data_IF_655661090232
#
_entry.id   IF_655661090232
#
_cell.length_a   1.000
_cell.length_b   1.000
_cell.length_c   1.000
_cell.angle_alpha   90.00
_cell.angle_beta   90.00
_cell.angle_gamma   90.00
#
_symmetry.space_group_name_H-M   'P 1'
#
loop_
_entity.id
_entity.type
_entity.pdbx_description
1 polymer ?
#
# COMPACT_ATOMS: atom_id res chain seq x y z
N UNK A 1 -17.03 12.55 -18.35
CA UNK A 1 -16.52 14.01 -18.01
C UNK A 1 -17.34 14.22 -17.37
N UNK A 2 -16.27 15.08 -16.60
CA UNK A 2 -16.95 16.25 -15.31
C UNK A 2 -17.70 17.15 -15.66
N UNK A 3 -18.88 17.28 -14.99
CA UNK A 3 -19.95 18.00 -14.91
C UNK A 3 -19.99 19.22 -13.84
N UNK A 4 -20.21 20.40 -14.51
CA UNK A 4 -20.37 21.51 -13.28
C UNK A 4 -21.74 22.11 -13.79
N UNK A 5 -22.53 22.57 -12.50
CA UNK A 5 -24.06 22.86 -12.59
C UNK A 5 -23.76 24.35 -12.15
N UNK A 6 -24.80 25.25 -12.76
CA UNK A 6 -24.79 27.20 -12.32
C UNK A 6 -26.48 26.89 -12.26
N UNK A 7 -27.09 27.43 -11.17
CA UNK A 7 -27.85 27.56 -10.86
C UNK A 7 -28.57 28.67 -9.61
N UNK A 8 -28.53 30.05 -11.05
CA UNK A 8 -29.13 30.87 -9.89
C UNK A 8 -30.20 31.77 -10.77
N UNK A 9 -31.45 32.40 -10.13
CA UNK A 9 -32.89 32.77 -10.47
C UNK A 9 -33.15 31.82 -11.44
N UNK A 10 -33.26 32.50 -12.87
CA UNK A 10 -33.88 31.64 -14.21
C UNK A 10 -32.90 31.20 -14.71
N UNK A 11 -31.47 30.89 -14.25
CA UNK A 11 -30.27 31.01 -15.32
C UNK A 11 -30.27 28.88 -14.12
N UNK A 12 -30.37 27.63 -15.42
CA UNK A 12 -30.26 27.00 -15.11
C UNK A 12 -28.57 26.13 -16.20
N UNK A 13 -27.57 26.59 -15.93
CA UNK A 13 -26.58 25.83 -17.36
C UNK A 13 -26.05 24.62 -16.72
N UNK A 14 -25.36 23.80 -17.54
CA UNK A 14 -24.46 22.90 -17.32
C UNK A 14 -22.93 23.62 -17.72
N UNK A 15 -21.96 23.18 -17.64
CA UNK A 15 -20.60 23.05 -18.19
C UNK A 15 -19.87 21.89 -18.26
N UNK A 16 -19.42 21.25 -18.80
CA UNK A 16 -18.53 19.56 -18.89
C UNK A 16 -17.00 20.13 -19.47
N UNK A 17 -16.23 19.37 -19.46
CA UNK A 17 -14.73 19.42 -19.66
C UNK A 17 -14.43 18.08 -19.61
N UNK A 18 -13.68 18.03 -20.48
CA UNK A 18 -12.89 16.68 -20.49
C UNK A 18 -11.55 16.84 -20.95
N UNK A 19 -10.44 16.44 -20.84
CA UNK A 19 -9.05 16.20 -21.27
C UNK A 19 -8.54 14.51 -22.04
N UNK A 20 -7.54 14.34 -23.37
CA UNK A 20 -7.71 13.28 -23.71
C UNK A 20 -6.19 13.88 -24.08
N UNK A 21 -5.01 13.64 -23.78
CA UNK A 21 -4.06 13.73 -24.06
C UNK A 21 -3.57 15.10 -23.72
N UNK A 22 -3.33 16.05 -25.34
CA UNK A 22 -3.07 17.53 -25.55
C UNK A 22 -4.54 18.33 -26.15
N UNK A 23 -5.36 17.15 -25.96
CA UNK A 23 -6.64 17.39 -26.55
C UNK A 23 -8.15 17.91 -25.19
N UNK A 24 -8.71 18.95 -25.19
CA UNK A 24 -9.41 19.07 -24.39
C UNK A 24 -10.99 19.68 -25.54
N UNK A 25 -11.78 18.89 -24.62
CA UNK A 25 -13.02 18.79 -24.87
C UNK A 25 -14.49 19.63 -24.15
N UNK A 26 -15.31 20.94 -24.17
CA UNK A 26 -15.46 21.10 -23.59
C UNK A 26 -16.92 20.99 -24.05
N UNK A 27 -17.84 20.83 -23.45
CA UNK A 27 -19.72 21.21 -23.43
C UNK A 27 -20.20 21.97 -22.89
N UNK A 28 -21.14 22.76 -23.21
CA UNK A 28 -22.37 23.58 -22.19
C UNK A 28 -23.53 23.11 -22.81
N UNK A 29 -24.56 23.97 -22.06
CA UNK A 29 -25.67 24.22 -22.67
C UNK A 29 -27.00 24.41 -21.40
N UNK A 30 -28.17 25.23 -21.50
CA UNK A 30 -29.28 24.48 -20.73
C UNK A 30 -29.06 23.32 -20.03
N UNK A 31 -29.23 23.17 -18.58
CA UNK A 31 -29.58 21.76 -18.29
C UNK A 31 -31.02 21.60 -18.48
N UNK A 32 -30.69 19.83 -19.38
CA UNK A 32 -31.78 18.91 -19.95
C UNK A 32 -31.89 19.26 -21.39
N UNK A 33 -30.99 20.27 -22.12
CA UNK A 33 -30.73 20.24 -23.25
C UNK A 33 -29.46 19.84 -24.03
N UNK A 34 -29.08 19.24 -25.31
CA UNK A 34 -28.13 18.48 -25.92
C UNK A 34 -26.44 19.28 -25.45
N UNK A 35 -26.76 20.83 -25.60
CA UNK A 35 -25.55 21.83 -25.37
C UNK A 35 -25.02 22.42 -26.65
N UNK A 36 -23.79 23.09 -26.26
CA UNK A 36 -23.15 23.07 -27.73
C UNK A 36 -21.53 22.81 -27.48
N UNK A 37 -20.91 21.87 -27.91
CA UNK A 37 -19.58 21.10 -27.65
C UNK A 37 -18.74 22.42 -28.29
N UNK A 38 -17.42 22.07 -27.63
CA UNK A 38 -16.03 22.58 -28.90
C UNK A 38 -14.70 21.78 -28.00
N UNK A 39 -13.78 21.30 -29.12
CA UNK A 39 -12.59 20.69 -28.48
C UNK A 39 -11.42 21.81 -29.36
N UNK A 40 -10.73 21.76 -28.35
CA UNK A 40 -9.38 22.68 -28.63
C UNK A 40 -7.80 21.52 -28.27
N UNK A 41 -6.96 21.80 -29.55
CA UNK A 41 -6.01 20.80 -29.31
C UNK A 41 -4.40 21.94 -28.73
N UNK A 42 -3.74 21.46 -27.96
CA UNK A 42 -2.61 21.99 -27.50
C UNK A 42 -0.96 21.49 -27.92
N UNK A 43 -0.44 22.33 -28.02
CA UNK A 43 1.30 21.81 -28.83
C UNK A 43 1.60 20.14 -27.55
N UNK A 44 1.47 20.48 -26.65
CA UNK A 44 1.50 19.63 -25.16
C UNK A 44 0.94 18.84 -24.63
N UNK A 45 0.78 17.80 -23.84
CA UNK A 45 -0.07 17.45 -22.69
C UNK A 45 -0.20 18.29 -21.87
N UNK A 46 0.76 19.06 -21.13
CA UNK A 46 1.51 19.71 -20.35
C UNK A 46 0.34 20.85 -20.33
N UNK A 47 0.53 21.78 -21.68
CA UNK A 47 -0.54 22.66 -21.77
C UNK A 47 -2.01 22.80 -22.14
N UNK A 48 -2.36 21.71 -23.06
CA UNK A 48 -3.67 21.03 -22.01
C UNK A 48 -4.57 20.98 -20.77
N UNK A 49 -3.11 20.44 -19.75
CA UNK A 49 -3.45 20.46 -18.30
C UNK A 49 -3.53 21.61 -17.68
N UNK A 50 -3.01 22.57 -18.06
CA UNK A 50 -2.78 23.68 -17.68
C UNK A 50 -3.64 24.83 -18.11
N UNK A 51 -4.31 23.95 -19.20
CA UNK A 51 -5.62 25.08 -19.42
C UNK A 51 -7.01 24.89 -19.09
N UNK A 52 -6.41 23.61 -19.03
CA UNK A 52 -8.14 22.42 -18.09
C UNK A 52 -8.20 22.99 -16.62
N UNK A 53 -6.99 23.24 -15.92
CA UNK A 53 -7.43 23.88 -14.63
C UNK A 53 -7.78 25.21 -15.10
N UNK A 54 -7.16 26.24 -15.50
CA UNK A 54 -8.06 27.82 -15.94
C UNK A 54 -9.22 27.61 -15.70
N UNK A 55 -9.97 26.53 -17.32
CA UNK A 55 -11.13 26.72 -16.94
C UNK A 55 -11.90 26.03 -16.14
N UNK A 56 -11.70 25.07 -15.44
CA UNK A 56 -12.19 24.95 -14.38
C UNK A 56 -12.78 26.21 -13.04
N UNK A 57 -11.23 26.70 -12.44
CA UNK A 57 -11.21 27.66 -11.72
C UNK A 57 -11.85 28.74 -12.49
N UNK A 58 -12.34 28.97 -14.00
CA UNK A 58 -12.64 30.41 -14.18
C UNK A 58 -14.29 29.80 -13.76
N UNK A 59 -14.50 28.64 -13.98
CA UNK A 59 -15.75 28.53 -13.70
C UNK A 59 -16.64 28.28 -12.49
N UNK A 60 -15.85 28.00 -11.64
CA UNK A 60 -16.19 27.85 -10.41
C UNK A 60 -16.06 29.57 -9.57
N UNK A 61 -15.27 30.45 -9.98
CA UNK A 61 -15.28 31.34 -9.73
C UNK A 61 -16.35 32.25 -10.45
N UNK A 62 -17.32 31.95 -11.40
CA UNK A 62 -18.26 32.27 -11.86
C UNK A 62 -19.74 31.52 -11.44
N UNK A 63 -19.37 30.96 -9.64
CA UNK A 63 -20.43 29.99 -9.03
C UNK A 63 -20.70 28.51 -9.64
N UNK A 64 -20.48 27.79 -10.80
CA UNK A 64 -20.66 26.51 -10.71
C UNK A 64 -19.86 25.80 -9.81
N UNK A 65 -20.61 24.72 -9.40
CA UNK A 65 -20.27 23.69 -8.73
C UNK A 65 -20.19 22.19 -9.29
N UNK A 66 -19.40 21.41 -8.87
CA UNK A 66 -19.10 19.94 -10.04
C UNK A 66 -20.46 18.92 -9.16
N UNK A 67 -20.57 18.63 -10.31
CA UNK A 67 -21.64 17.90 -9.68
C UNK A 67 -21.12 16.05 -9.75
N UNK A 68 -20.97 15.42 -8.13
CA UNK A 68 -20.79 14.06 -8.59
C UNK A 68 -21.78 12.82 -9.11
N UNK A 69 -20.81 12.17 -9.92
CA UNK A 69 -21.72 11.26 -10.47
C UNK A 69 -22.70 10.49 -9.36
N UNK A 70 -23.58 9.99 -9.90
CA UNK A 70 -24.67 8.96 -8.84
C UNK A 70 -25.26 8.31 -9.56
N UNK A 71 -24.95 6.92 -8.36
CA UNK A 71 -25.44 5.33 -9.13
C UNK A 71 -26.67 5.53 -9.56
N UNK A 72 -27.36 5.03 -10.81
CA UNK A 72 -28.60 4.74 -10.96
C UNK A 72 -29.10 3.51 -11.56
N UNK A 73 -27.97 2.58 -11.45
CA UNK A 73 -28.36 1.17 -11.93
C UNK A 73 -28.67 0.27 -10.80
N UNK A 74 -28.81 -0.77 -10.77
CA UNK A 74 -29.37 -1.64 -10.25
C UNK A 74 -28.18 -2.17 -9.35
N UNK A 75 -28.04 -2.10 -8.25
CA UNK A 75 -26.85 -2.75 -7.25
C UNK A 75 -26.36 -4.36 -7.44
N UNK A 76 -25.52 -4.91 -7.36
CA UNK A 76 -25.35 -6.49 -7.43
C UNK A 76 -25.97 -7.14 -6.26
N UNK A 77 -26.08 -8.50 -6.76
CA UNK A 77 -27.63 -9.51 -6.01
C UNK A 77 -26.69 -9.88 -5.02
N UNK A 78 -26.75 -9.97 -3.47
CA UNK A 78 -26.10 -10.84 -2.55
C UNK A 78 -27.53 -12.01 -2.46
N UNK A 79 -26.35 -12.89 -2.11
CA UNK A 79 -26.57 -14.23 -0.69
C UNK A 79 -26.17 -14.61 0.32
N UNK A 80 -26.57 -14.36 1.10
CA UNK A 80 -25.98 -14.14 2.85
C UNK A 80 -25.11 -15.26 3.07
N UNK A 81 -25.74 -16.53 2.37
CA UNK A 81 -25.38 -18.02 2.98
C UNK A 81 -24.43 -18.15 2.25
N UNK A 82 -24.11 -17.90 0.59
CA UNK A 82 -23.16 -18.31 -0.07
C UNK A 82 -21.36 -17.32 0.46
N UNK A 83 -22.22 -16.37 0.69
CA UNK A 83 -21.19 -14.93 1.07
C UNK A 83 -20.36 -15.95 2.13
N UNK A 84 -21.29 -16.12 3.35
CA UNK A 84 -20.71 -16.73 4.88
C UNK A 84 -19.45 -18.09 4.38
N UNK A 85 -19.72 -18.68 3.53
CA UNK A 85 -18.97 -19.91 3.18
C UNK A 85 -17.69 -19.50 2.26
N UNK A 86 -17.51 -17.92 1.53
CA UNK A 86 -16.76 -17.67 0.96
C UNK A 86 -15.98 -17.25 1.80
N UNK A 87 -16.33 -16.43 3.25
CA UNK A 87 -15.91 -15.18 4.29
C UNK A 87 -15.49 -16.28 5.12
N UNK A 88 -15.60 -17.79 5.12
CA UNK A 88 -14.39 -18.05 5.63
C UNK A 88 -13.54 -18.64 5.36
N UNK A 89 -13.53 -19.32 4.15
CA UNK A 89 -12.22 -19.37 3.44
C UNK A 89 -12.10 -19.09 1.87
N UNK A 90 -11.77 -17.65 2.07
CA UNK A 90 -11.65 -16.55 1.16
C UNK A 90 -10.52 -16.80 -0.25
N UNK A 91 -9.81 -17.74 0.16
CA UNK A 91 -8.85 -18.44 -0.46
C UNK A 91 -9.10 -19.82 -1.72
N UNK A 92 -10.33 -20.49 -0.93
CA UNK A 92 -11.27 -21.35 -1.45
C UNK A 92 -12.21 -20.48 -2.56
N UNK A 93 -11.51 -21.29 -4.16
CA UNK A 93 -12.71 -21.53 -5.53
C UNK A 93 -13.92 -21.88 -4.98
N UNK A 94 -14.07 -22.73 -4.30
CA UNK A 94 -15.41 -23.74 -4.39
C UNK A 94 -16.34 -22.75 -3.92
N UNK A 95 -16.26 -21.65 -2.93
CA UNK A 95 -17.28 -21.00 -2.12
C UNK A 95 -17.68 -20.09 -3.79
N UNK A 96 -16.57 -19.26 -4.55
CA UNK A 96 -17.18 -18.20 -5.50
C UNK A 96 -17.58 -19.01 -6.76
N UNK A 97 -17.25 -20.09 -7.00
CA UNK A 97 -18.22 -20.92 -7.94
C UNK A 97 -19.72 -21.32 -7.74
N UNK A 98 -20.14 -21.98 -6.69
CA UNK A 98 -21.14 -21.84 -5.90
C UNK A 98 -22.38 -20.99 -6.25
N UNK A 99 -21.67 -19.52 -5.30
CA UNK A 99 -22.24 -18.03 -5.85
C UNK A 99 -22.14 -17.79 -7.07
N UNK A 100 -21.19 -18.39 -8.24
CA UNK A 100 -21.10 -17.82 -9.23
C UNK A 100 -22.51 -18.28 -10.24
N UNK A 101 -22.59 -19.43 -10.06
CA UNK A 101 -24.17 -20.47 -10.58
C UNK A 101 -24.84 -19.53 -10.20
N UNK A 102 -25.44 -19.29 -8.73
CA UNK A 102 -26.34 -18.71 -8.44
C UNK A 102 -26.68 -17.43 -8.71
N UNK A 103 -25.69 -16.59 -8.87
CA UNK A 103 -25.71 -15.24 -9.61
C UNK A 103 -25.96 -15.10 -11.39
N UNK A 104 -25.34 -16.19 -11.75
CA UNK A 104 -25.61 -16.61 -13.55
C UNK A 104 -27.46 -16.76 -13.51
N UNK A 105 -27.96 -17.91 -12.87
CA UNK A 105 -29.37 -18.51 -12.74
C UNK A 105 -30.39 -16.98 -12.42
N UNK A 106 -29.63 -16.39 -11.97
CA UNK A 106 -30.32 -14.79 -11.32
C UNK A 106 -30.26 -14.10 -12.99
N UNK A 107 -29.02 -14.03 -13.78
CA UNK A 107 -28.67 -13.21 -14.56
C UNK A 107 -27.96 -12.36 -14.27
N UNK A 108 -27.11 -12.25 -13.47
CA UNK A 108 -26.41 -11.24 -12.83
C UNK A 108 -25.02 -11.80 -13.55
N UNK A 109 -24.12 -10.33 -14.42
CA UNK A 109 -23.46 -10.50 -15.34
C UNK A 109 -22.03 -11.15 -14.46
N UNK A 110 -21.95 -10.97 -13.34
CA UNK A 110 -20.90 -11.34 -12.05
C UNK A 110 -20.71 -12.72 -12.09
N UNK A 111 -22.06 -13.67 -12.20
CA UNK A 111 -22.06 -15.61 -12.91
C UNK A 111 -20.85 -15.36 -13.80
N UNK A 112 -21.19 -14.85 -14.81
CA UNK A 112 -20.45 -14.87 -16.23
C UNK A 112 -18.76 -14.76 -15.88
N UNK A 113 -18.86 -13.58 -15.16
CA UNK A 113 -17.54 -12.80 -15.18
C UNK A 113 -16.55 -14.11 -13.92
N UNK A 114 -17.19 -14.94 -13.16
CA UNK A 114 -16.67 -15.98 -12.16
C UNK A 114 -15.95 -17.09 -13.06
N UNK A 115 -17.22 -17.53 -13.97
CA UNK A 115 -16.93 -18.17 -14.77
C UNK A 115 -15.42 -18.39 -15.56
N UNK A 116 -15.65 -16.78 -16.47
CA UNK A 116 -14.52 -16.40 -17.04
C UNK A 116 -13.14 -16.48 -16.41
N UNK A 117 -13.54 -16.31 -15.26
CA UNK A 117 -12.00 -15.96 -14.63
C UNK A 117 -11.43 -17.34 -13.92
N UNK A 118 -12.33 -18.25 -13.52
CA UNK A 118 -12.16 -19.92 -13.41
C UNK A 118 -11.76 -20.18 -14.14
N UNK A 119 -11.89 -20.56 -16.01
CA UNK A 119 -11.47 -20.52 -16.77
C UNK A 119 -10.04 -19.87 -17.04
N UNK A 120 -9.58 -18.99 -16.94
CA UNK A 120 -8.46 -18.34 -17.11
C UNK A 120 -7.63 -18.79 -16.09
N UNK A 121 -7.70 -19.16 -14.31
CA UNK A 121 -6.79 -19.46 -14.00
C UNK A 121 -6.48 -21.22 -14.28
N UNK A 122 -6.94 -21.53 -14.68
CA UNK A 122 -6.77 -23.55 -15.37
C UNK A 122 -5.91 -23.08 -17.02
N UNK A 123 -6.08 -22.15 -17.51
CA UNK A 123 -6.20 -21.99 -18.93
C UNK A 123 -4.22 -21.41 -19.04
N UNK A 124 -3.62 -21.96 -20.47
CA UNK A 124 -2.15 -21.46 -20.37
C UNK A 124 -2.18 -21.36 -21.93
N UNK A 125 -1.11 -20.35 -22.52
CA UNK A 125 -0.84 -19.85 -23.45
C UNK A 125 -1.56 -18.92 -24.30
N UNK A 126 -2.15 -19.14 -26.06
CA UNK A 126 -2.83 -18.47 -26.39
C UNK A 126 -4.25 -17.95 -25.97
N UNK A 127 -4.77 -19.48 -25.41
CA UNK A 127 -6.07 -19.63 -24.95
C UNK A 127 -6.10 -18.85 -23.52
N UNK A 128 -5.13 -18.82 -22.53
CA UNK A 128 -4.95 -17.54 -21.35
C UNK A 128 -5.23 -16.07 -21.79
N UNK A 129 -4.47 -15.92 -22.98
CA UNK A 129 -4.44 -14.05 -23.65
C UNK A 129 -5.94 -14.01 -24.35
N UNK A 130 -6.42 -14.90 -24.94
CA UNK A 130 -7.62 -14.93 -24.97
C UNK A 130 -9.05 -14.25 -24.24
N UNK A 131 -8.74 -15.34 -23.05
CA UNK A 131 -9.88 -15.18 -21.91
C UNK A 131 -9.53 -14.30 -21.11
N UNK A 132 -8.34 -13.39 -20.89
CA UNK A 132 -7.68 -12.11 -20.61
C UNK A 132 -8.68 -10.98 -21.11
N UNK A 133 -8.91 -10.94 -22.46
CA UNK A 133 -9.37 -10.30 -23.35
C UNK A 133 -10.98 -10.11 -22.60
N UNK A 134 -11.16 -11.60 -23.15
CA UNK A 134 -13.01 -11.91 -22.51
C UNK A 134 -13.14 -11.07 -20.93
N UNK A 135 -12.11 -11.27 -20.00
CA UNK A 135 -12.88 -10.81 -18.55
C UNK A 135 -12.44 -9.10 -19.10
N UNK A 136 -11.45 -9.04 -19.64
CA UNK A 136 -11.20 -7.29 -19.72
C UNK A 136 -12.55 -6.57 -20.33
N UNK A 137 -12.93 -7.36 -21.53
CA UNK A 137 -14.08 -6.60 -22.06
C UNK A 137 -15.38 -6.58 -21.21
N UNK A 138 -15.73 -7.89 -20.59
CA UNK A 138 -16.66 -8.41 -19.79
C UNK A 138 -16.61 -6.96 -19.04
N UNK A 139 -15.71 -6.67 -17.56
CA UNK A 139 -15.49 -5.99 -16.76
C UNK A 139 -15.78 -4.59 -17.39
N UNK A 140 -15.46 -3.80 -18.56
CA UNK A 140 -15.54 -2.72 -19.31
C UNK A 140 -17.00 -2.61 -19.50
N UNK A 141 -17.90 -3.80 -20.26
CA UNK A 141 -18.94 -3.75 -20.35
C UNK A 141 -20.23 -3.59 -19.17
N UNK A 142 -20.06 -4.13 -18.30
CA UNK A 142 -20.59 -3.82 -16.96
C UNK A 142 -20.15 -3.29 -15.79
N UNK A 143 -19.38 -2.16 -16.21
CA UNK A 143 -18.82 -1.74 -15.19
C UNK A 143 -20.26 -0.91 -14.50
N UNK A 144 -21.01 -0.14 -15.37
CA UNK A 144 -22.10 0.46 -14.21
C UNK A 144 -22.80 -0.67 -13.31
N UNK A 145 -22.54 -1.55 -13.55
CA UNK A 145 -23.91 -2.93 -12.91
C UNK A 145 -22.07 -3.46 -11.74
N UNK A 146 -21.33 -4.15 -11.95
CA UNK A 146 -20.04 -4.02 -11.20
C UNK A 146 -19.31 -3.16 -10.28
N UNK A 147 -19.69 -1.92 -10.31
CA UNK A 147 -18.72 -1.01 -10.06
C UNK A 147 -19.51 0.08 -9.27
N UNK A 148 -20.36 0.57 -10.09
CA UNK A 148 -21.30 1.65 -10.22
C UNK A 148 -20.37 3.00 -10.91
N UNK A 149 -21.15 4.11 -10.67
CA UNK A 149 -20.33 5.23 -11.75
C UNK A 149 -19.39 5.65 -11.11
N UNK A 150 -19.58 5.41 -9.43
CA UNK A 150 -19.03 6.74 -8.89
C UNK A 150 -17.56 6.11 -8.39
N UNK A 151 -17.54 4.47 -7.79
CA UNK A 151 -16.23 3.56 -7.78
C UNK A 151 -15.23 3.83 -9.28
N UNK A 152 -16.45 4.08 -10.40
CA UNK A 152 -16.07 3.88 -11.88
C UNK A 152 -15.20 4.67 -12.32
N UNK A 153 -15.70 6.15 -11.81
CA UNK A 153 -15.11 7.56 -12.22
C UNK A 153 -13.84 7.05 -11.73
N UNK A 154 -13.24 7.04 -10.48
CA UNK A 154 -12.14 6.86 -9.73
C UNK A 154 -11.13 5.82 -10.04
N UNK A 155 -11.62 4.93 -11.29
CA UNK A 155 -10.37 3.98 -12.09
C UNK A 155 -9.42 4.78 -12.80
N UNK A 156 -8.12 4.48 -11.87
CA UNK A 156 -6.84 4.98 -12.98
C UNK A 156 -5.65 4.55 -12.16
N UNK A 157 -4.82 4.47 -13.50
CA UNK A 157 -3.15 3.73 -12.90
C UNK A 157 -2.63 4.51 -11.22
N UNK A 158 -3.08 5.73 -10.55
CA UNK A 158 -2.35 6.11 -9.52
C UNK A 158 -3.48 6.46 -8.65
N UNK A 159 -4.68 7.04 -9.00
CA UNK A 159 -6.12 6.84 -7.75
C UNK A 159 -6.74 5.98 -7.11
N UNK A 160 -6.48 5.10 -7.98
CA UNK A 160 -7.91 3.53 -7.84
C UNK A 160 -7.68 2.15 -8.84
N UNK A 161 -6.41 1.74 -8.02
CA UNK A 161 -6.37 0.00 -8.86
C UNK A 161 -6.92 -0.83 -7.97
N UNK A 162 -7.80 -1.79 -9.07
CA UNK A 162 -8.53 -2.59 -8.66
C UNK A 162 -8.06 -3.86 -8.86
N UNK A 163 -7.96 -5.16 -8.34
CA UNK A 163 -7.67 -6.58 -9.23
C UNK A 163 -8.57 -7.47 -8.36
N UNK A 164 -9.03 -8.30 -9.42
CA UNK A 164 -10.42 -8.63 -9.51
C UNK A 164 -10.90 -10.33 -9.64
N UNK A 165 -10.72 -10.54 -8.49
CA UNK A 165 -10.54 -12.21 -8.43
C UNK A 165 -12.03 -13.07 -8.65
N UNK A 166 -12.55 -13.69 -9.31
CA UNK A 166 -13.61 -14.32 -9.26
C UNK A 166 -14.74 -13.34 -9.14
N UNK A 167 -15.12 -12.60 -9.88
CA UNK A 167 -15.98 -11.35 -10.03
C UNK A 167 -16.14 -10.80 -8.59
N UNK A 168 -15.31 -10.70 -7.78
CA UNK A 168 -15.38 -10.00 -6.72
C UNK A 168 -13.42 -9.08 -6.80
N UNK A 169 -13.60 -7.94 -5.98
CA UNK A 169 -12.03 -6.82 -5.75
C UNK A 169 -11.77 -7.95 -4.62
N UNK A 170 -10.60 -8.73 -4.95
CA UNK A 170 -9.78 -8.76 -4.32
C UNK A 170 -8.52 -7.84 -3.75
N UNK A 171 -7.94 -7.27 -4.14
CA UNK A 171 -7.33 -6.39 -4.33
C UNK A 171 -7.52 -4.69 -4.23
N UNK A 172 -6.98 -3.68 -3.71
CA UNK A 172 -7.67 -2.94 -3.96
C UNK A 172 -6.27 -1.65 -3.46
N UNK A 173 -5.65 -1.01 -4.49
CA UNK A 173 -4.34 0.66 -4.01
C UNK A 173 -5.43 1.55 -4.16
N UNK A 174 -5.41 2.84 -3.42
CA UNK A 174 -6.42 3.95 -3.39
C UNK A 174 -4.74 4.52 -3.26
N UNK A 175 -4.81 5.68 -3.96
CA UNK A 175 -3.47 6.81 -3.21
C UNK A 175 -4.28 8.19 -4.16
N UNK A 176 -3.23 9.55 -3.78
CA UNK A 176 -3.60 10.47 -5.03
C UNK A 176 -2.69 10.24 -6.07
N UNK A 177 -2.99 10.81 -7.38
CA UNK A 177 -1.75 10.33 -8.30
C UNK A 177 -0.92 11.66 -8.36
N UNK A 178 -1.59 12.69 -8.62
CA UNK A 178 -0.88 13.92 -8.58
C UNK A 178 -2.12 15.04 -8.16
N UNK A 179 -1.68 16.15 -8.28
CA UNK A 179 -2.09 17.49 -7.95
C UNK A 179 -3.42 17.90 -8.85
N UNK A 180 -3.46 17.83 -9.88
CA UNK A 180 -3.86 18.21 -10.82
C UNK A 180 -5.32 17.08 -11.04
N UNK A 181 -5.23 16.32 -10.56
CA UNK A 181 -6.88 15.28 -10.76
C UNK A 181 -7.48 15.61 -10.16
N UNK A 182 -8.64 16.60 -11.08
CA UNK A 182 -9.95 16.93 -10.94
C UNK A 182 -10.60 15.31 -10.25
N UNK A 183 -10.45 15.14 -9.05
CA UNK A 183 -11.39 13.70 -8.48
C UNK A 183 -12.30 14.36 -8.11
N UNK A 184 -13.80 13.23 -8.60
CA UNK A 184 -14.87 13.95 -7.68
C UNK A 184 -15.18 13.71 -6.19
N UNK A 185 -14.12 12.68 -6.21
CA UNK A 185 -14.10 12.42 -4.47
C UNK A 185 -12.90 12.19 -3.69
N UNK A 186 -12.56 12.26 -2.74
CA UNK A 186 -11.38 12.41 -1.44
C UNK A 186 -11.27 10.95 -1.38
N UNK A 187 -9.97 10.65 -1.34
CA UNK A 187 -9.55 9.67 -0.96
C UNK A 187 -10.60 8.99 0.94
N UNK A 188 -10.98 9.76 1.46
CA UNK A 188 -11.78 9.28 2.56
C UNK A 188 -13.18 8.82 2.29
N UNK A 189 -13.49 9.15 1.38
CA UNK A 189 -15.10 8.96 0.84
C UNK A 189 -14.45 7.97 -0.23
N UNK A 190 -13.65 8.00 -1.25
CA UNK A 190 -13.49 6.70 -1.81
C UNK A 190 -13.36 5.22 -0.84
N UNK A 191 -12.62 5.32 -0.19
CA UNK A 191 -12.47 4.11 0.63
C UNK A 191 -13.81 3.99 1.46
N UNK A 192 -14.57 4.60 1.55
CA UNK A 192 -15.95 4.72 2.40
C UNK A 192 -16.64 4.02 1.44
N UNK A 193 -16.51 4.06 0.50
CA UNK A 193 -17.50 3.84 -0.67
C UNK A 193 -16.80 2.31 -0.94
N UNK A 194 -15.64 2.29 -1.20
CA UNK A 194 -15.22 0.71 -1.82
C UNK A 194 -15.71 -0.22 -0.98
N UNK A 195 -15.18 -0.06 0.62
CA UNK A 195 -15.32 -0.64 1.55
C UNK A 195 -16.80 -0.70 1.62
N UNK A 196 -18.16 -0.07 1.62
CA UNK A 196 -19.62 -0.22 1.18
C UNK A 196 -19.67 -1.19 0.35
N UNK A 197 -18.71 -1.00 -0.84
CA UNK A 197 -19.20 -1.35 -2.44
C UNK A 197 -19.42 -3.07 -2.11
N UNK A 198 -20.88 -3.52 -2.65
CA UNK A 198 -20.58 -5.14 -2.72
C UNK A 198 -19.80 -5.76 -3.81
N UNK A 199 -19.15 -5.36 -4.27
CA UNK A 199 -17.90 -5.92 -4.86
C UNK A 199 -16.77 -6.25 -4.16
N UNK A 200 -16.10 -5.00 -3.26
CA UNK A 200 -15.29 -5.11 -2.29
C UNK A 200 -15.55 -6.21 -0.84
N UNK A 201 -16.70 -6.83 -0.61
CA UNK A 201 -17.14 -7.87 0.49
C UNK A 201 -16.09 -8.89 0.89
N UNK A 202 -14.98 -9.00 0.02
CA UNK A 202 -14.22 -10.10 -0.02
C UNK A 202 -12.88 -9.86 -0.33
N UNK A 203 -12.89 -8.52 -0.12
CA UNK A 203 -11.29 -7.91 -0.54
C UNK A 203 -10.26 -8.17 0.81
N UNK A 204 -9.53 -8.99 -0.02
CA UNK A 204 -8.02 -9.54 0.78
C UNK A 204 -6.73 -8.42 1.07
N UNK A 205 -6.86 -7.50 0.47
CA UNK A 205 -5.79 -6.85 0.28
C UNK A 205 -5.96 -5.17 0.25
N UNK A 206 -5.40 -4.37 0.70
CA UNK A 206 -5.90 -3.15 0.62
C UNK A 206 -4.46 -2.31 0.98
N UNK A 207 -3.97 -1.78 0.11
CA UNK A 207 -3.12 -0.80 0.03
C UNK A 207 -3.18 1.41 -0.30
N UNK A 208 -2.89 1.50 1.27
CA UNK A 208 -2.96 3.19 0.65
C UNK A 208 -2.15 3.93 0.45
N UNK A 209 -1.81 4.42 -0.43
CA UNK A 209 -1.02 5.34 -0.89
C UNK A 209 -1.15 6.57 -0.40
N UNK A 210 -0.39 7.56 -0.98
CA UNK A 210 0.03 9.06 -0.47
C UNK A 210 -1.33 9.90 -0.60
N UNK A 211 -1.52 10.39 0.53
CA UNK A 211 -3.36 11.03 1.01
C UNK A 211 -3.40 12.56 0.13
N UNK A 212 -2.25 13.18 -0.01
CA UNK A 212 -2.52 14.50 -0.87
C UNK A 212 -0.97 14.55 -1.81
N UNK A 213 -1.04 15.42 -2.37
CA UNK A 213 0.14 15.80 -2.66
C UNK A 213 1.30 16.50 -2.66
N UNK A 214 0.94 17.02 -1.43
CA UNK A 214 1.78 18.21 0.08
C UNK A 214 2.89 17.23 0.49
N UNK A 215 3.69 17.81 1.35
CA UNK A 215 4.88 17.15 2.15
C UNK A 215 4.19 16.29 3.24
N UNK A 216 2.86 16.26 3.29
CA UNK A 216 2.41 15.30 4.84
C UNK A 216 1.14 14.72 4.79
N UNK A 217 1.39 13.65 4.36
CA UNK A 217 0.22 12.51 4.13
C UNK A 217 -0.11 11.85 5.49
N UNK A 218 -1.80 12.61 6.36
CA UNK A 218 -1.88 11.80 7.06
C UNK A 218 -3.51 10.84 6.90
N UNK A 219 -2.95 9.70 7.82
CA UNK A 219 -3.57 8.17 7.65
C UNK A 219 -4.82 8.32 8.56
N UNK A 220 -4.90 8.93 9.66
CA UNK A 220 -5.46 9.48 10.54
C UNK A 220 -6.94 8.55 10.36
N UNK A 221 -7.90 9.69 9.23
CA UNK A 221 -8.89 9.76 8.86
C UNK A 221 -9.08 8.38 8.09
N UNK A 222 -8.44 8.04 7.53
CA UNK A 222 -8.56 6.62 6.62
C UNK A 222 -8.31 5.42 7.53
N UNK A 223 -7.59 5.14 8.68
CA UNK A 223 -7.74 4.63 9.55
C UNK A 223 -8.94 4.11 10.46
N UNK A 224 -9.29 5.85 11.09
CA UNK A 224 -10.65 5.42 11.42
C UNK A 224 -11.66 5.13 10.28
N UNK A 225 -11.99 5.41 9.24
CA UNK A 225 -12.75 4.58 8.04
C UNK A 225 -12.61 3.45 8.04
N UNK A 226 -11.17 2.80 7.75
CA UNK A 226 -10.94 1.10 7.99
C UNK A 226 -11.28 0.69 9.16
N UNK A 227 -11.11 1.11 10.23
CA UNK A 227 -11.60 -0.10 11.25
C UNK A 227 -13.03 -0.34 11.44
N UNK A 228 -13.78 1.55 11.18
CA UNK A 228 -15.19 1.20 10.99
C UNK A 228 -15.83 0.01 10.39
N UNK A 229 -14.87 -0.56 9.30
CA UNK A 229 -15.72 -0.92 8.22
C UNK A 229 -14.88 -2.56 7.79
N UNK A 230 -14.15 -2.38 8.62
CA UNK A 230 -12.99 -3.47 8.78
C UNK A 230 -13.23 -5.15 7.89
N UNK A 231 -13.18 -5.15 6.54
CA UNK A 231 -13.45 -6.25 5.85
C UNK A 231 -12.71 -7.54 6.84
N UNK A 232 -13.48 -8.53 7.01
CA UNK A 232 -13.17 -9.63 7.78
C UNK A 232 -12.08 -10.82 7.40
N UNK A 233 -12.63 -10.50 5.64
CA UNK A 233 -11.54 -11.17 4.72
C UNK A 233 -10.58 -10.42 4.45
N UNK A 234 -9.85 -9.37 4.92
CA UNK A 234 -9.01 -8.90 4.88
C UNK A 234 -7.55 -9.82 5.44
N UNK A 235 -6.64 -9.97 4.61
CA UNK A 235 -5.38 -10.24 5.27
C UNK A 235 -3.99 -9.24 4.82
N UNK A 236 -3.82 -8.89 4.04
CA UNK A 236 -2.89 -7.68 3.86
C UNK A 236 -3.28 -6.35 3.79
N UNK A 237 -2.64 -5.51 4.62
CA UNK A 237 -2.77 -3.94 4.69
C UNK A 237 -1.03 -3.52 4.67
N UNK A 238 -1.01 -2.20 3.61
CA UNK A 238 0.38 -1.28 3.33
C UNK A 238 -0.71 0.09 3.91
N UNK A 239 0.18 0.88 4.27
CA UNK A 239 -0.42 2.53 4.73
C UNK A 239 1.38 2.69 4.89
N UNK A 240 1.46 3.83 3.80
CA UNK A 240 2.48 4.66 3.01
C UNK A 240 2.88 4.30 1.92
N UNK A 241 2.14 3.60 0.72
CA UNK A 241 2.65 3.31 -0.13
C UNK A 241 3.11 4.46 -1.40
N UNK A 242 4.46 5.11 -1.03
CA UNK A 242 5.15 6.31 -1.80
C UNK A 242 5.74 5.78 -3.00
N UNK A 243 5.89 4.06 -3.33
CA UNK A 243 6.53 3.71 -4.95
C UNK A 243 5.75 3.79 -6.13
N UNK A 244 5.03 4.62 -6.00
CA UNK A 244 4.19 5.67 -7.40
C UNK A 244 3.83 7.04 -7.48
N UNK A 245 4.76 7.71 -6.52
CA UNK A 245 4.59 9.30 -6.52
C UNK A 245 5.69 9.50 -7.61
N UNK A 246 5.40 11.20 -7.65
CA UNK A 246 7.22 11.19 -8.20
C UNK A 246 8.56 10.88 -7.69
N UNK A 247 9.38 11.43 -8.45
CA UNK A 247 10.61 10.13 -7.78
C UNK A 247 11.19 11.66 -6.54
N UNK A 248 10.56 12.53 -6.17
CA UNK A 248 10.62 13.10 -4.98
C UNK A 248 9.93 12.64 -3.41
N UNK A 249 8.65 12.21 -3.41
CA UNK A 249 8.31 11.64 -2.88
C UNK A 249 9.40 10.70 -1.40
N UNK A 250 8.91 11.57 -0.11
CA UNK A 250 9.98 10.72 1.09
C UNK A 250 8.96 10.07 1.59
N UNK A 251 9.29 8.76 2.06
CA UNK A 251 8.96 8.11 3.33
C UNK A 251 8.41 8.98 4.29
N UNK A 252 9.20 9.85 4.58
CA UNK A 252 9.12 10.36 5.80
C UNK A 252 8.33 11.40 6.14
N UNK A 253 7.70 11.67 4.87
CA UNK A 253 6.36 12.53 4.92
C UNK A 253 4.67 11.63 5.40
N UNK A 254 4.69 10.70 5.71
CA UNK A 254 3.84 9.76 6.50
C UNK A 254 3.20 10.32 7.92
N UNK A 255 2.30 10.68 7.82
CA UNK A 255 1.82 10.55 9.01
C UNK A 255 1.11 9.68 9.60
N UNK A 256 0.98 8.11 10.11
CA UNK A 256 0.62 7.04 10.52
C UNK A 256 -0.69 7.50 12.02
N UNK A 257 -0.36 8.51 12.77
CA UNK A 257 -1.16 8.64 13.62
C UNK A 257 -1.29 7.42 15.17
N UNK A 258 -2.46 7.25 15.13
CA UNK A 258 -2.83 6.86 16.78
C UNK A 258 -3.04 5.08 16.06
N UNK A 259 -2.88 3.87 15.85
CA UNK A 259 -3.16 2.81 15.62
C UNK A 259 -3.53 1.81 16.27
N UNK A 260 -3.59 2.40 17.30
CA UNK A 260 -4.24 0.99 19.08
C UNK A 260 -5.21 0.51 18.60
N UNK A 261 -6.25 1.10 17.29
CA UNK A 261 -7.58 0.84 17.37
C UNK A 261 -7.45 -0.18 16.18
N UNK A 262 -6.40 -0.33 15.44
CA UNK A 262 -6.12 -0.98 13.88
C UNK A 262 -6.43 -2.35 14.36
N UNK A 263 -5.79 -2.82 15.08
CA UNK A 263 -5.07 -4.46 15.72
C UNK A 263 -6.55 -5.14 15.72
N UNK A 264 -7.61 -5.30 17.01
CA UNK A 264 -8.67 -5.01 17.19
C UNK A 264 -9.63 -5.65 15.99
N UNK A 265 -9.88 -4.41 15.22
CA UNK A 265 -10.62 -4.38 14.32
C UNK A 265 -10.07 -5.42 13.40
N UNK A 266 -8.87 -5.82 13.13
CA UNK A 266 -8.06 -6.56 11.97
C UNK A 266 -7.49 -7.99 12.65
N UNK A 267 -8.17 -8.90 13.23
CA UNK A 267 -7.65 -10.15 13.96
C UNK A 267 -6.95 -11.01 12.98
N UNK A 268 -7.56 -10.95 12.21
CA UNK A 268 -7.05 -11.45 10.51
C UNK A 268 -6.38 -11.39 9.99
N UNK A 269 -4.83 -10.08 9.80
CA UNK A 269 -4.10 -9.94 8.89
C UNK A 269 -3.16 -11.23 9.10
N UNK A 270 -2.22 -11.17 8.20
CA UNK A 270 -1.10 -12.11 7.60
C UNK A 270 -0.05 -11.19 7.37
N UNK A 271 0.00 -9.99 6.71
CA UNK A 271 0.72 -8.91 6.66
C UNK A 271 0.53 -7.94 6.76
N UNK A 272 1.40 -7.03 7.43
CA UNK A 272 0.90 -5.59 7.90
C UNK A 272 2.30 -4.92 7.55
N UNK A 273 2.04 -3.80 6.74
CA UNK A 273 3.45 -2.97 6.05
C UNK A 273 3.10 -1.82 6.60
N UNK A 274 4.18 -0.85 7.40
CA UNK A 274 3.41 0.58 7.75
C UNK A 274 4.78 1.06 7.40
N UNK A 275 4.70 2.27 6.56
CA UNK A 275 5.64 3.01 6.25
C UNK A 275 5.05 4.87 6.42
N UNK A 276 6.05 4.77 7.47
CA UNK A 276 5.78 6.65 8.01
C UNK A 276 5.98 6.67 9.62
N UNK A 277 5.61 7.70 9.99
CA UNK A 277 5.73 8.33 11.30
C UNK A 277 4.38 7.47 11.88
N UNK A 278 4.79 6.84 13.52
CA UNK A 278 3.63 6.71 14.12
C UNK A 278 3.47 7.61 15.18
N UNK A 279 2.24 8.28 15.14
CA UNK A 279 2.33 8.66 16.96
C UNK A 279 2.46 7.73 18.15
N UNK A 280 1.71 6.31 17.54
CA UNK A 280 1.66 5.37 18.82
C UNK A 280 0.77 4.27 17.95
N UNK A 281 1.91 3.29 18.30
CA UNK A 281 1.53 1.64 17.74
C UNK A 281 0.03 1.32 18.26
N UNK A 282 0.79 1.56 19.98
CA UNK A 282 -0.31 0.82 20.65
C UNK A 282 -0.01 -0.56 21.05
N UNK A 283 -1.17 -1.66 21.55
CA UNK A 283 -0.74 -2.92 21.89
C UNK A 283 -1.38 -3.63 20.67
N UNK A 284 -0.11 -4.50 20.18
CA UNK A 284 -0.23 -5.30 18.98
C UNK A 284 -0.81 -6.85 19.40
N UNK A 285 -2.22 -7.38 19.20
CA UNK A 285 -2.64 -8.63 19.40
C UNK A 285 -3.28 -9.35 17.69
N UNK A 286 -2.03 -9.84 17.27
CA UNK A 286 -2.36 -10.14 15.79
C UNK A 286 -1.68 -11.60 15.63
N UNK A 287 -2.96 -12.90 15.97
CA UNK A 287 -2.54 -13.84 16.08
C UNK A 287 -2.04 -14.66 14.77
N UNK A 288 -2.84 -14.16 13.68
CA UNK A 288 -2.45 -14.71 12.45
C UNK A 288 -1.60 -14.13 11.79
N UNK A 289 -0.72 -12.95 12.48
CA UNK A 289 0.37 -12.08 11.55
C UNK A 289 2.00 -12.97 11.27
N UNK A 290 2.19 -12.75 10.00
CA UNK A 290 3.17 -13.97 9.77
C UNK A 290 4.50 -13.08 9.40
N UNK A 291 3.91 -11.81 8.77
CA UNK A 291 4.95 -10.39 8.18
C UNK A 291 4.28 -9.03 8.70
N UNK A 292 5.32 -8.92 8.85
CA UNK A 292 5.27 -7.45 9.98
C UNK A 292 6.78 -6.47 9.29
N UNK A 293 6.41 -5.27 9.15
CA UNK A 293 7.50 -4.89 8.43
C UNK A 293 6.79 -2.77 8.80
N UNK A 294 7.74 -2.78 9.39
CA UNK A 294 7.83 -0.94 9.85
C UNK A 294 8.99 -0.21 9.22
N UNK A 295 8.82 0.90 8.07
CA UNK A 295 9.71 1.78 7.91
C UNK A 295 9.30 3.16 8.24
N UNK A 296 10.13 3.27 9.28
CA UNK A 296 10.37 4.80 9.95
C UNK A 296 11.63 5.27 10.03
N UNK A 297 11.62 6.89 10.14
CA UNK A 297 12.80 7.49 9.80
C UNK A 297 13.08 7.91 11.32
N UNK A 298 12.23 7.75 12.46
CA UNK A 298 12.96 7.99 13.59
C UNK A 298 11.59 6.80 14.63
N UNK A 299 12.54 5.54 14.77
CA UNK A 299 11.83 4.94 15.66
C UNK A 299 11.73 4.98 17.30
N UNK A 300 11.18 5.08 17.68
CA UNK A 300 11.08 5.79 19.28
C UNK A 300 10.83 4.40 20.09
N UNK A 301 11.75 4.54 21.42
CA UNK A 301 11.77 3.57 22.42
C UNK A 301 10.96 2.66 22.85
N UNK A 302 9.53 3.93 22.98
CA UNK A 302 8.28 3.19 23.53
C UNK A 302 7.56 2.79 22.42
N UNK A 303 7.56 2.28 21.06
CA UNK A 303 7.04 1.92 20.31
C UNK A 303 8.15 0.47 19.40
N UNK A 304 9.39 0.94 19.67
CA UNK A 304 10.27 -0.96 19.96
C UNK A 304 9.75 -1.10 21.27
N UNK A 305 9.78 -0.94 22.28
CA UNK A 305 8.73 -1.60 23.28
C UNK A 305 7.82 -2.22 22.83
N UNK A 306 6.46 -1.61 22.44
CA UNK A 306 5.25 -2.41 22.17
C UNK A 306 5.94 -3.29 20.86
N UNK A 307 6.31 -3.21 19.51
CA UNK A 307 7.04 -4.51 18.48
C UNK A 307 7.14 -5.58 19.97
N UNK A 308 8.13 -5.32 20.83
CA UNK A 308 8.78 -6.27 21.67
C UNK A 308 7.62 -6.91 22.53
N UNK A 309 6.63 -6.03 22.91
CA UNK A 309 5.79 -6.96 23.68
C UNK A 309 4.64 -6.83 22.64
N UNK A 310 4.62 -7.21 21.21
CA UNK A 310 3.64 -7.85 20.56
C UNK A 310 3.15 -9.40 20.90
N UNK A 311 1.80 -9.59 20.47
CA UNK A 311 1.46 -11.32 20.56
C UNK A 311 1.19 -11.62 18.76
N UNK A 312 2.64 -12.36 18.39
CA UNK A 312 2.74 -12.88 17.13
C UNK A 312 3.32 -14.07 17.20
N UNK A 313 2.20 -15.36 17.39
CA UNK A 313 2.77 -16.69 17.75
C UNK A 313 3.04 -17.13 16.22
N UNK A 314 2.48 -16.34 15.47
CA UNK A 314 2.46 -17.30 13.35
C UNK A 314 3.86 -16.29 12.94
N UNK A 315 4.58 -14.90 13.39
CA UNK A 315 5.48 -14.33 12.70
C UNK A 315 6.51 -14.95 12.36
N UNK A 316 6.85 -15.09 10.64
CA UNK A 316 8.12 -15.52 10.14
C UNK A 316 9.10 -14.31 9.39
N UNK A 317 8.57 -13.32 9.23
CA UNK A 317 9.22 -11.66 9.01
C UNK A 317 8.93 -10.97 10.13
N UNK A 318 10.17 -10.47 10.86
CA UNK A 318 9.89 -8.91 11.59
C UNK A 318 10.94 -7.94 10.47
N UNK A 319 10.63 -6.44 10.69
CA UNK A 319 11.58 -5.67 9.50
C UNK A 319 11.18 -4.85 10.28
N UNK A 320 12.40 -4.27 10.73
CA UNK A 320 12.42 -2.51 11.57
C UNK A 320 13.49 -1.85 11.04
N UNK A 321 12.84 -0.47 10.51
CA UNK A 321 13.42 0.61 9.89
C UNK A 321 13.85 1.21 11.14
N UNK A 322 14.92 1.62 12.17
CA UNK A 322 15.07 2.66 12.88
C UNK A 322 14.98 4.19 12.94
N UNK A 323 16.08 4.58 11.62
CA UNK A 323 16.26 5.88 11.12
C UNK A 323 17.13 6.82 12.59
N UNK A 324 17.16 7.69 13.13
CA UNK A 324 18.66 8.36 13.26
C UNK A 324 18.11 9.02 14.85
N UNK A 325 19.07 8.89 15.87
CA UNK A 325 18.71 9.34 17.61
C UNK A 325 18.60 10.42 17.37
N UNK A 326 19.03 11.46 16.59
CA UNK A 326 18.86 12.92 16.97
C UNK A 326 17.62 13.57 16.41
N UNK A 327 17.10 12.63 15.26
CA UNK A 327 15.54 12.72 15.49
C UNK A 327 14.64 12.05 16.18
N UNK A 328 15.12 11.39 17.50
CA UNK A 328 14.25 10.73 18.44
C UNK A 328 14.44 9.17 18.70
N UNK A 329 15.10 8.47 16.67
CA UNK A 329 15.05 6.73 17.44
C UNK A 329 15.64 6.45 18.82
N UNK A 330 15.18 5.09 18.72
CA UNK A 330 16.10 4.05 19.67
C UNK A 330 17.77 4.15 18.96
N UNK A 331 18.89 4.47 19.92
CA UNK A 331 19.84 3.98 19.47
C UNK A 331 20.73 2.95 20.41
N UNK A 332 19.86 1.86 21.37
CA UNK A 332 20.69 1.54 22.54
C UNK A 332 19.72 0.29 21.99
N UNK A 333 20.78 -1.19 21.53
CA UNK A 333 20.30 -2.32 22.00
C UNK A 333 19.60 -3.32 22.71
N UNK A 334 20.27 -2.65 24.38
CA UNK A 334 19.07 -3.11 25.48
C UNK A 334 17.57 -2.87 25.15
N UNK A 335 17.11 -2.08 24.43
CA UNK A 335 15.59 -2.60 24.04
C UNK A 335 15.19 -2.79 23.37
N UNK A 336 16.19 -3.85 22.04
CA UNK A 336 15.78 -4.75 21.31
C UNK A 336 15.75 -6.35 22.26
N UNK A 337 16.38 -6.45 23.39
CA UNK A 337 16.59 -7.77 24.52
C UNK A 337 15.63 -8.53 24.02
N UNK A 338 13.96 -8.80 24.72
CA UNK A 338 13.46 -9.21 24.14
C UNK A 338 12.97 -10.39 22.82
N UNK A 339 13.24 -9.15 21.79
CA UNK A 339 13.50 -9.65 20.71
C UNK A 339 14.78 -10.36 20.05
N UNK A 340 15.92 -10.21 20.81
CA UNK A 340 17.03 -11.26 20.00
C UNK A 340 16.90 -12.11 21.51
N UNK A 341 16.23 -12.34 22.56
CA UNK A 341 15.79 -13.33 23.23
C UNK A 341 14.90 -14.56 22.68
N UNK A 342 13.88 -14.39 21.25
CA UNK A 342 13.30 -14.82 20.71
C UNK A 342 12.01 -14.53 21.30
N UNK A 343 11.39 -13.92 22.62
CA UNK A 343 10.32 -14.00 23.26
C UNK A 343 8.83 -13.84 22.54
N UNK A 344 8.39 -14.64 22.35
CA UNK A 344 6.80 -14.92 21.69
C UNK A 344 6.73 -14.55 19.93
N UNK A 345 7.95 -15.03 19.55
CA UNK A 345 8.76 -15.27 18.62
C UNK A 345 8.97 -16.44 17.65
N UNK A 346 8.18 -17.50 17.87
CA UNK A 346 8.01 -19.26 17.85
C UNK A 346 9.05 -19.75 16.58
N UNK A 347 8.20 -18.81 15.52
CA UNK A 347 8.47 -19.15 14.19
C UNK A 347 9.27 -18.06 13.45
N UNK A 348 10.00 -17.28 13.82
CA UNK A 348 10.80 -16.12 13.29
C UNK A 348 12.00 -16.55 12.55
N UNK A 349 11.88 -16.41 11.10
CA UNK A 349 12.53 -16.80 10.19
C UNK A 349 13.53 -15.67 9.21
N UNK A 350 12.74 -14.41 9.25
CA UNK A 350 13.84 -13.41 9.32
C UNK A 350 13.30 -11.85 9.90
N UNK A 351 14.77 -11.87 9.92
CA UNK A 351 14.96 -10.69 11.12
C UNK A 351 15.62 -9.32 10.28
N UNK A 352 15.14 -7.89 9.74
CA UNK A 352 15.44 -7.16 9.97
C UNK A 352 15.55 -5.88 10.60
N UNK A 353 16.57 -5.56 11.27
CA UNK A 353 17.12 -4.32 11.83
C UNK A 353 17.82 -3.54 10.79
N UNK A 354 17.24 -2.78 10.46
CA UNK A 354 17.76 -1.85 9.06
C UNK A 354 17.86 -0.48 9.54
N UNK A 355 18.47 0.44 8.78
CA UNK A 355 18.15 1.52 8.74
C UNK A 355 18.94 1.79 10.77
N UNK A 356 19.56 1.49 10.93
CA UNK A 356 19.96 1.16 12.49
C UNK A 356 21.58 2.30 12.63
N UNK A 357 21.76 3.32 13.27
CA UNK A 357 23.22 3.84 14.17
C UNK A 357 23.43 3.38 14.53
N UNK A 358 23.10 2.27 15.06
CA UNK A 358 23.75 1.46 16.29
C UNK A 358 24.21 0.08 15.98
N UNK A 359 24.65 0.02 13.98
CA UNK A 359 24.39 -1.77 13.81
C UNK A 359 25.70 -2.23 14.39
N UNK A 360 27.09 -1.26 14.55
CA UNK A 360 27.96 -2.16 15.13
C UNK A 360 27.61 -2.21 16.61
N UNK A 361 26.97 -1.92 17.38
CA UNK A 361 26.28 -2.88 18.80
C UNK A 361 25.43 -3.22 18.41
N UNK A 362 24.86 -4.22 17.33
CA UNK A 362 24.16 -4.76 16.97
C UNK A 362 25.22 -6.30 16.45
N UNK A 363 26.13 -6.19 15.81
CA UNK A 363 27.16 -6.96 15.45
C UNK A 363 27.28 -7.59 16.46
N UNK A 364 27.69 -6.75 17.94
CA UNK A 364 28.23 -7.26 18.76
C UNK A 364 27.45 -8.48 20.24
N UNK A 365 26.07 -7.60 19.59
CA UNK A 365 24.80 -8.16 20.62
C UNK A 365 24.27 -9.73 19.49
N UNK A 366 23.84 -9.56 18.19
CA UNK A 366 23.62 -10.60 17.69
C UNK A 366 24.36 -11.89 17.99
N UNK A 367 25.36 -12.39 17.96
CA UNK A 367 26.30 -13.60 17.97
C UNK A 367 25.97 -14.81 19.13
N UNK A 368 25.66 -13.57 19.77
CA UNK A 368 25.05 -13.99 21.49
C UNK A 368 23.51 -13.93 21.68
N UNK A 369 22.76 -13.91 20.52
CA UNK A 369 21.22 -13.33 20.98
C UNK A 369 21.06 -15.17 20.93
N UNK A 370 19.56 -15.79 21.19
CA UNK A 370 18.56 -16.20 21.40
C UNK A 370 18.26 -16.54 19.87
N UNK A 371 17.34 -15.22 19.39
CA UNK A 371 16.85 -15.54 18.09
C UNK A 371 17.51 -16.06 16.60
N UNK A 372 18.77 -15.80 16.93
CA UNK A 372 19.73 -15.84 15.84
C UNK A 372 19.99 -17.05 15.60
N UNK A 373 19.90 -18.64 16.39
CA UNK A 373 19.85 -19.70 16.07
C UNK A 373 18.77 -20.42 14.98
N UNK A 374 17.70 -19.55 15.18
CA UNK A 374 16.21 -20.29 14.35
C UNK A 374 16.15 -19.13 13.12
N UNK A 375 16.84 -18.13 13.16
CA UNK A 375 16.96 -17.10 11.91
C UNK A 375 17.31 -17.83 10.61
N UNK A 376 16.80 -17.90 9.43
CA UNK A 376 17.46 -18.19 8.13
C UNK A 376 17.79 -16.65 7.06
N UNK A 377 17.43 -15.66 7.50
CA UNK A 377 17.72 -14.35 6.88
C UNK A 377 17.90 -13.13 7.93
N UNK A 378 19.04 -12.61 7.90
CA UNK A 378 19.17 -11.87 9.34
C UNK A 378 19.48 -10.20 8.04
N UNK A 379 19.18 -9.26 8.21
CA UNK A 379 19.36 -7.85 7.27
C UNK A 379 19.76 -7.29 7.98
N UNK A 380 20.71 -6.25 8.25
CA UNK A 380 21.45 -5.22 8.73
C UNK A 380 21.76 -3.95 7.75
N UNK A 381 20.95 -4.38 6.32
CA UNK A 381 20.77 -3.14 5.52
C UNK A 381 20.77 -1.67 5.77
N UNK A 382 21.35 -0.54 4.46
CA UNK A 382 21.16 0.60 5.58
C UNK A 382 21.85 1.45 6.98
N UNK A 383 22.14 0.82 7.44
CA UNK A 383 22.84 0.98 8.66
C UNK A 383 24.53 1.77 8.80
N UNK A 384 25.04 1.71 9.72
CA UNK A 384 26.18 2.66 9.96
C UNK A 384 27.31 1.20 10.10
N UNK A 385 27.21 0.22 10.25
CA UNK A 385 28.34 -0.82 10.00
C UNK A 385 29.46 -0.72 9.12
N UNK A 386 30.37 -0.33 9.94
CA UNK A 386 31.85 0.16 9.59
C UNK A 386 32.66 -1.11 9.78
N UNK A 387 33.95 -0.86 9.50
CA UNK A 387 34.83 -2.17 9.29
C UNK A 387 34.88 -2.75 10.75
N UNK A 388 35.10 -2.10 11.86
CA UNK A 388 35.01 -2.35 13.65
C UNK A 388 33.68 -3.45 13.35
N UNK A 389 32.70 -3.43 12.78
CA UNK A 389 31.54 -3.95 13.11
C UNK A 389 31.33 -5.27 12.28
N UNK A 390 32.12 -5.30 11.53
CA UNK A 390 32.42 -6.59 10.60
C UNK A 390 33.46 -7.15 11.14
N UNK A 391 34.57 -6.78 11.65
CA UNK A 391 35.47 -7.69 12.79
C UNK A 391 34.83 -8.43 14.02
N UNK A 392 33.77 -7.91 14.69
CA UNK A 392 32.84 -8.44 15.37
C UNK A 392 32.03 -9.42 14.96
N UNK A 393 31.55 -9.47 13.81
CA UNK A 393 30.80 -10.48 13.01
C UNK A 393 31.72 -11.82 13.23
N UNK A 394 32.93 -11.36 12.46
CA UNK A 394 33.95 -12.62 12.05
C UNK A 394 34.76 -13.22 12.88
N UNK A 395 34.47 -12.40 14.16
CA UNK A 395 34.87 -13.30 15.40
C UNK A 395 34.16 -14.14 15.82
N UNK A 396 32.91 -14.13 15.01
CA UNK A 396 31.78 -15.22 15.84
C UNK A 396 31.20 -15.74 14.21
N UNK A 397 32.25 -15.81 13.67
CA UNK A 397 31.86 -16.59 12.43
C UNK A 397 30.86 -17.87 12.30
N UNK A 398 31.00 -18.81 13.45
CA UNK A 398 30.06 -19.70 13.16
C UNK A 398 28.70 -19.82 13.70
N UNK A 399 28.69 -18.42 14.22
CA UNK A 399 27.26 -17.96 14.60
C UNK A 399 26.59 -18.17 13.37
N UNK A 400 26.78 -17.81 12.24
CA UNK A 400 26.27 -17.61 11.27
C UNK A 400 25.76 -18.42 10.28
N UNK A 401 27.04 -19.40 10.29
CA UNK A 401 26.70 -20.49 8.95
C UNK A 401 25.81 -21.20 8.71
N UNK A 402 24.74 -21.40 9.23
CA UNK A 402 23.44 -21.48 9.42
C UNK A 402 22.42 -21.17 8.76
N UNK A 403 22.63 -19.76 8.34
CA UNK A 403 21.59 -18.93 7.95
C UNK A 403 21.87 -18.98 6.53
N UNK A 404 20.83 -18.92 5.62
CA UNK A 404 20.64 -19.08 4.33
C UNK A 404 21.39 -17.34 3.45
N UNK A 405 21.01 -16.33 4.46
CA UNK A 405 21.56 -15.26 3.48
C UNK A 405 21.83 -13.99 4.85
N UNK A 406 22.74 -13.61 4.69
CA UNK A 406 22.83 -12.20 5.90
C UNK A 406 22.98 -11.01 4.53
N UNK A 407 22.27 -9.85 5.25
CA UNK A 407 22.37 -8.50 3.87
C UNK A 407 22.72 -7.53 5.18
N UNK A 408 23.98 -7.19 4.43
CA UNK A 408 25.07 -5.69 4.92
C UNK A 408 25.40 -4.66 3.83
N UNK A 409 23.96 -4.72 3.00
CA UNK A 409 23.97 -3.78 1.93
C UNK A 409 24.17 -2.23 2.09
N UNK A 410 24.32 -1.00 1.83
CA UNK A 410 24.41 -0.19 2.50
C UNK A 410 24.36 0.28 3.43
N UNK A 411 25.92 0.04 3.91
CA UNK A 411 26.32 0.00 5.19
C UNK A 411 27.98 1.33 4.54
N UNK A 412 28.99 0.96 5.34
CA UNK A 412 30.09 1.95 5.61
C UNK A 412 30.96 1.08 5.56
N UNK A 413 31.03 0.09 5.13
CA UNK A 413 32.02 -1.17 5.39
C UNK A 413 33.03 -0.56 3.95
N UNK A 414 34.56 -0.70 4.22
CA UNK A 414 35.64 -1.08 3.61
C UNK A 414 35.63 -1.94 2.45
N UNK A 415 36.18 -1.80 1.45
CA UNK A 415 36.37 -3.20 0.45
C UNK A 415 36.87 -4.66 1.39
N UNK A 416 38.02 -4.26 2.01
CA UNK A 416 38.37 -5.51 2.74
C UNK A 416 37.86 -5.99 3.98
N UNK A 417 36.81 -5.30 4.42
CA UNK A 417 36.09 -6.09 5.46
C UNK A 417 34.24 -6.57 4.67
N UNK A 418 34.13 -6.12 3.48
CA UNK A 418 33.01 -6.48 3.26
C UNK A 418 33.14 -7.96 2.25
N UNK A 419 34.61 -7.97 1.48
CA UNK A 419 34.93 -9.50 0.69
C UNK A 419 35.35 -10.42 2.28
N UNK A 420 35.74 -10.14 3.21
CA UNK A 420 35.75 -10.59 4.23
C UNK A 420 34.42 -11.51 4.81
N UNK A 421 33.70 -10.52 5.07
CA UNK A 421 32.37 -11.31 5.31
C UNK A 421 31.57 -11.66 4.46
N UNK A 422 31.84 -11.80 2.97
CA UNK A 422 31.15 -13.12 1.93
C UNK A 422 31.59 -14.65 2.29
N UNK A 423 32.65 -15.15 3.59
CA UNK A 423 32.26 -16.51 4.60
C UNK A 423 31.86 -16.62 5.25
N UNK A 424 30.81 -15.43 6.02
CA UNK A 424 29.98 -15.71 6.95
C UNK A 424 28.73 -16.65 6.89
N UNK A 425 28.15 -16.91 5.60
CA UNK A 425 27.09 -17.63 5.25
C UNK A 425 27.28 -17.76 3.65
N UNK A 426 25.79 -18.93 3.02
CA UNK A 426 26.19 -19.03 1.63
C UNK A 426 26.01 -17.97 1.16
N UNK A 427 25.21 -16.93 1.31
CA UNK A 427 24.88 -15.55 0.77
C UNK A 427 25.14 -14.83 1.22
N UNK A 428 25.99 -13.49 0.82
CA UNK A 428 25.95 -12.89 1.86
C UNK A 428 25.84 -11.40 0.75
N UNK A 429 24.91 -10.79 1.01
CA UNK A 429 24.77 -9.21 0.04
C UNK A 429 25.25 -7.92 0.91
N UNK A 430 26.36 -7.59 0.08
CA UNK A 430 27.25 -6.41 0.62
C UNK A 430 27.74 -5.15 -0.11
N UNK A 431 26.63 -5.19 -1.58
CA UNK A 431 26.60 -4.24 -2.20
C UNK A 431 26.58 -2.76 -1.97
N UNK A 432 26.69 -1.48 -2.39
CA UNK A 432 26.28 -0.26 -2.59
C UNK A 432 26.77 0.23 -0.90
N UNK A 433 27.70 -0.02 -0.78
CA UNK A 433 28.62 0.89 0.65
C UNK A 433 28.66 1.98 0.49
N UNK A 434 28.07 2.96 1.36
CA UNK A 434 28.19 4.32 1.60
C UNK A 434 29.51 4.73 1.68
N UNK A 435 30.02 6.26 1.38
CA UNK A 435 31.48 6.87 2.02
C UNK A 435 31.05 7.60 2.77
N UNK A 436 31.90 7.00 4.06
CA UNK A 436 31.95 8.03 5.24
C UNK A 436 32.51 9.64 4.94
N UNK A 437 33.32 9.59 4.23
CA UNK A 437 33.58 10.76 4.05
C UNK A 437 33.29 11.83 3.00
N UNK A 438 32.64 11.36 2.21
CA UNK A 438 31.33 11.91 1.04
C UNK A 438 30.13 12.06 2.08
N UNK A 439 30.01 11.66 3.39
CA UNK A 439 28.74 12.33 4.52
C UNK A 439 28.97 13.14 5.04
N UNK A 440 29.60 14.70 4.98
CA UNK A 440 29.67 15.78 5.77
C UNK A 440 28.33 15.92 6.20
N UNK A 441 27.56 15.34 7.18
CA UNK A 441 26.77 15.69 7.84
C UNK A 441 25.44 14.71 8.31
N UNK A 442 25.21 14.72 9.82
CA UNK A 442 24.41 13.84 9.98
C UNK A 442 23.01 13.13 9.02
N UNK A 443 22.47 14.38 8.71
CA UNK A 443 21.67 13.86 7.74
C UNK A 443 21.41 12.87 6.50
N UNK A 444 22.98 12.63 6.13
CA UNK A 444 23.28 11.21 5.49
C UNK A 444 23.71 10.12 5.52
N UNK A 445 23.47 9.43 6.87
CA UNK A 445 24.41 8.49 7.70
C UNK A 445 22.97 7.47 7.50
N UNK A 446 21.69 7.76 7.24
CA UNK A 446 20.28 7.11 7.23
C UNK A 446 19.43 7.51 5.98
N UNK A 447 18.57 6.06 5.69
CA UNK A 447 17.66 6.52 4.87
C UNK A 447 16.36 6.95 5.03
N UNK A 448 16.41 8.48 4.58
CA UNK A 448 14.85 9.36 5.12
C UNK A 448 14.50 9.48 3.53
N UNK A 449 14.64 9.30 2.13
CA UNK A 449 14.13 9.11 1.01
C UNK A 449 13.82 7.79 0.47
N UNK A 450 12.83 7.42 -0.30
CA UNK A 450 12.69 5.99 -0.77
C UNK A 450 13.27 4.89 -2.09
N UNK A 451 14.75 5.60 -1.73
CA UNK A 451 15.44 5.26 -2.83
C UNK A 451 16.03 3.72 -3.03
#
# INVERSE_FOLDING_TARGET
MPRFEFKEGTSSKFWEITQDDNVITTRWGRIGAEGQEKTQEFGHQYDARRAYRKFVEEKEKKGYTRVKPTDSGPGPLSNPELEEVILRTPESLDGYLVYGDWLQAQGDPRGELIALQHALLQAKGAEATALKRKVTLHLKKHQDVLLGERLGSMLGELTLKLEWHLGFIRSARLGVANDDDDLDFGMDETLSMLLAHPSARFLQELTLGPTTDGEVHDYEDLIERLVKAAPASLRKLFIGDFDFGPDEWEFSWGNLGDLSSLYAALPGLRSLRLRGQAEKLGKMDLPELREFTLESTSLPRDEVKAIAAAKWPKLERLELWFGAEDEGAVADVKYLQPILDGTGLPELKHLGLCNAEFTNALCEALPKSKVLKQLETLDLSRGTMNDEGAERLLKHAEAFQHLKRLDVTQNLLGDKAAKSLAKLCPDVARGQQRDPDEEEGVAYRYESSGE
#
